data_IF_558692329609
#
_entry.id   IF_558692329609
#
_cell.length_a   1.000
_cell.length_b   1.000
_cell.length_c   1.000
_cell.angle_alpha   90.00
_cell.angle_beta   90.00
_cell.angle_gamma   90.00
#
_symmetry.space_group_name_H-M   'P 1'
#
loop_
_entity.id
_entity.type
_entity.pdbx_description
1 polymer ?
#
# COMPACT_ATOMS: atom_id res chain seq x y z
N UNK A 1 -8.92 -16.16 -13.57
CA UNK A 1 -8.14 -14.70 -14.02
C UNK A 1 -6.77 -14.88 -13.16
N UNK A 2 -5.91 -15.07 -13.76
CA UNK A 2 -4.45 -15.90 -13.60
C UNK A 2 -3.53 -15.22 -12.36
N UNK A 3 -2.71 -16.00 -11.47
CA UNK A 3 -2.28 -15.69 -10.02
C UNK A 3 -1.10 -15.10 -11.34
N UNK A 4 -1.16 -13.98 -11.47
CA UNK A 4 0.27 -12.86 -11.56
C UNK A 4 1.43 -13.12 -10.86
N UNK A 5 2.50 -13.57 -10.77
CA UNK A 5 3.52 -13.36 -9.28
C UNK A 5 3.60 -11.49 -9.50
N UNK A 6 3.53 -11.28 -8.01
CA UNK A 6 4.27 -9.65 -8.09
C UNK A 6 5.86 -9.83 -8.10
N UNK A 7 6.54 -9.19 -8.62
CA UNK A 7 8.25 -8.54 -8.74
C UNK A 7 8.46 -7.36 -8.56
N UNK A 8 10.35 -7.77 -8.12
CA UNK A 8 10.44 -6.07 -7.94
C UNK A 8 10.47 -5.30 -9.61
N UNK A 9 10.04 -3.99 -9.08
CA UNK A 9 9.37 -2.55 -10.06
C UNK A 9 8.13 -2.94 -9.88
N UNK A 10 7.36 -3.99 -9.49
CA UNK A 10 5.74 -3.34 -9.69
C UNK A 10 5.47 -2.84 -8.66
N UNK A 11 4.19 -2.30 -8.46
CA UNK A 11 4.10 -1.11 -7.45
C UNK A 11 2.62 -1.72 -6.64
N UNK A 12 2.43 -1.05 -5.70
CA UNK A 12 1.48 -1.10 -5.00
C UNK A 12 0.55 0.22 -5.08
N UNK A 13 -0.55 0.17 -5.09
CA UNK A 13 -1.39 1.28 -5.50
C UNK A 13 -2.29 1.39 -4.48
N UNK A 14 -2.50 2.60 -3.58
CA UNK A 14 -3.52 2.51 -2.65
C UNK A 14 -4.72 3.43 -3.12
N UNK A 15 -5.89 2.79 -2.57
CA UNK A 15 -7.34 3.52 -2.56
C UNK A 15 -7.26 5.25 -1.78
N UNK A 16 -7.73 6.06 -2.96
CA UNK A 16 -7.18 7.45 -2.05
C UNK A 16 -8.36 7.49 -0.17
N UNK A 17 -8.86 6.56 -0.24
CA UNK A 17 -9.96 6.56 0.73
C UNK A 17 -9.09 5.62 2.24
N UNK A 18 -8.96 6.33 3.37
CA UNK A 18 -8.59 5.96 4.33
C UNK A 18 -9.74 6.47 5.57
N UNK A 19 -10.32 5.15 5.79
CA UNK A 19 -11.70 6.04 7.09
C UNK A 19 -12.45 7.11 6.60
N UNK A 20 -12.16 8.15 7.64
CA UNK A 20 -12.95 9.40 7.38
C UNK A 20 -11.75 10.14 6.10
N UNK A 21 -10.66 9.80 6.06
CA UNK A 21 -9.55 10.53 5.48
C UNK A 21 -9.55 10.14 3.68
N UNK A 22 -9.14 11.13 2.83
CA UNK A 22 -8.92 11.07 1.98
C UNK A 22 -7.55 11.70 1.30
N UNK A 23 -6.83 11.09 0.89
CA UNK A 23 -5.50 11.27 0.17
C UNK A 23 -5.82 12.07 -0.91
N UNK A 24 -5.43 13.63 -0.48
CA UNK A 24 -5.15 14.40 -1.78
C UNK A 24 -4.67 14.25 -3.59
N UNK A 25 -3.44 13.08 -3.56
CA UNK A 25 -2.51 12.53 -4.76
C UNK A 25 -2.43 10.89 -4.60
N UNK A 26 -2.63 10.57 -5.57
CA UNK A 26 -2.60 8.91 -5.90
C UNK A 26 -1.50 8.74 -5.56
N UNK A 27 -1.50 7.48 -3.99
CA UNK A 27 -0.61 7.23 -3.70
C UNK A 27 -0.03 5.51 -3.87
N UNK A 28 1.06 5.31 -4.39
CA UNK A 28 1.87 4.53 -4.44
C UNK A 28 3.22 3.91 -4.16
N UNK A 29 3.40 2.45 -3.93
CA UNK A 29 5.11 1.94 -3.80
C UNK A 29 5.49 1.49 -4.43
N UNK A 30 6.91 1.70 -5.05
CA UNK A 30 7.35 0.41 -5.66
C UNK A 30 7.61 -1.11 -4.58
N UNK A 31 7.78 -1.90 -5.17
CA UNK A 31 7.57 -3.21 -4.22
C UNK A 31 9.13 -3.90 -4.65
N UNK A 32 9.84 -4.05 -3.67
CA UNK A 32 11.43 -4.88 -3.61
C UNK A 32 11.17 -5.88 -3.32
N UNK A 33 11.35 -7.34 -4.53
CA UNK A 33 11.78 -8.47 -3.53
C UNK A 33 13.07 -8.96 -3.31
N UNK A 34 12.55 -10.20 -2.32
CA UNK A 34 13.20 -10.76 -1.71
C UNK A 34 13.91 -12.03 -2.03
N UNK A 35 12.72 -12.22 -3.07
CA UNK A 35 12.39 -14.13 -3.00
C UNK A 35 13.73 -14.52 -3.59
N UNK A 36 13.97 -15.64 -3.57
CA UNK A 36 14.94 -16.45 -3.98
C UNK A 36 14.82 -17.10 -5.57
N UNK A 37 13.60 -16.51 -5.94
CA UNK A 37 13.08 -17.01 -7.09
C UNK A 37 12.88 -15.91 -8.08
N UNK A 38 13.07 -15.94 -9.87
CA UNK A 38 13.02 -15.15 -10.60
C UNK A 38 11.66 -14.95 -11.39
N UNK A 39 11.53 -13.60 -11.65
CA UNK A 39 10.02 -13.84 -12.29
C UNK A 39 10.50 -12.68 -13.56
N UNK A 40 11.08 -13.14 -14.59
CA UNK A 40 11.91 -12.29 -16.10
C UNK A 40 13.08 -11.80 -15.55
N UNK A 41 13.52 -12.34 -14.82
CA UNK A 41 15.01 -12.06 -14.38
C UNK A 41 15.16 -10.81 -13.13
N UNK A 42 13.67 -10.73 -12.44
CA UNK A 42 13.89 -9.81 -11.46
C UNK A 42 13.66 -10.89 -10.25
N UNK A 43 14.00 -10.26 -8.99
CA UNK A 43 13.84 -10.72 -7.46
C UNK A 43 12.09 -10.70 -7.46
N UNK A 44 11.26 -11.95 -7.20
CA UNK A 44 10.07 -11.82 -6.86
C UNK A 44 9.51 -11.72 -5.58
N UNK A 45 8.18 -11.09 -5.27
CA UNK A 45 7.93 -10.21 -4.04
C UNK A 45 7.37 -11.60 -3.25
N UNK A 46 8.08 -11.64 -1.09
CA UNK A 46 7.16 -12.33 -0.55
C UNK A 46 6.50 -11.45 0.45
N UNK A 47 6.32 -12.32 1.48
CA UNK A 47 4.95 -11.35 2.10
C UNK A 47 5.54 -10.88 2.74
N UNK A 48 7.02 -10.92 3.73
CA UNK A 48 8.00 -9.99 4.21
C UNK A 48 8.50 -9.00 3.41
N UNK A 49 8.27 -8.57 2.63
CA UNK A 49 8.60 -7.75 1.83
C UNK A 49 7.72 -6.31 1.71
N UNK A 50 6.31 -6.64 1.91
CA UNK A 50 5.35 -6.14 2.47
C UNK A 50 5.56 -5.13 3.76
N UNK A 51 6.06 -5.77 4.63
CA UNK A 51 6.77 -4.85 5.90
C UNK A 51 7.89 -3.28 5.62
N UNK A 52 8.68 -3.09 4.64
CA UNK A 52 9.43 -2.55 4.04
C UNK A 52 8.70 -1.49 3.60
N UNK A 53 7.35 -1.64 3.06
CA UNK A 53 6.73 -0.40 2.09
C UNK A 53 6.44 0.36 3.17
N UNK A 54 7.07 1.87 2.96
CA UNK A 54 6.74 3.04 3.61
C UNK A 54 6.37 4.16 2.53
N UNK A 55 5.63 4.79 2.64
CA UNK A 55 5.67 5.98 1.43
C UNK A 55 4.95 7.09 2.61
N UNK A 56 6.03 8.20 2.76
CA UNK A 56 6.13 9.17 3.81
C UNK A 56 5.39 10.33 2.72
N UNK A 57 5.12 11.37 3.48
CA UNK A 57 4.72 12.78 2.82
C UNK A 57 3.48 12.65 2.08
N UNK A 58 2.36 11.65 2.09
CA UNK A 58 1.50 11.67 1.55
C UNK A 58 0.23 12.81 2.24
N UNK A 59 -0.23 14.00 1.21
CA UNK A 59 -0.62 14.77 1.86
C UNK A 59 -2.26 14.51 2.00
N UNK A 60 -3.26 14.84 2.71
CA UNK A 60 -4.19 14.16 2.75
C UNK A 60 -5.53 15.59 3.76
N UNK A 61 -6.75 14.93 3.08
CA UNK A 61 -7.75 16.06 4.33
C UNK A 61 -8.70 14.74 4.68
N UNK A 62 -9.21 15.27 5.89
CA UNK A 62 -10.64 15.01 6.81
C UNK A 62 -11.70 15.33 7.21
N UNK A 63 -13.00 15.11 6.39
CA UNK A 63 -14.26 15.75 6.80
C UNK A 63 -14.12 16.88 6.87
N UNK A 64 -14.37 17.75 7.61
CA UNK A 64 -13.96 19.34 8.01
C UNK A 64 -12.56 20.25 7.84
N UNK A 65 -11.87 19.34 7.79
CA UNK A 65 -10.10 19.37 7.71
C UNK A 65 -10.07 19.55 6.61
N UNK A 66 -10.31 20.90 5.70
CA UNK A 66 -9.92 20.59 4.14
C UNK A 66 -8.70 21.18 3.96
N UNK A 67 -7.53 22.11 5.11
CA UNK A 67 -6.50 22.70 4.94
C UNK A 67 -5.42 20.92 5.10
N UNK A 68 -4.75 20.60 3.91
CA UNK A 68 -3.68 19.62 3.82
C UNK A 68 -3.01 19.44 4.81
N UNK A 69 -3.11 18.33 5.40
CA UNK A 69 -2.60 17.84 6.52
C UNK A 69 -0.82 16.75 5.91
N UNK A 70 -0.61 16.02 5.87
CA UNK A 70 0.59 15.10 5.71
C UNK A 70 0.74 13.90 6.35
N UNK A 71 0.70 12.58 6.00
CA UNK A 71 0.41 11.29 6.52
C UNK A 71 1.80 10.35 5.96
N UNK A 72 2.03 9.09 6.60
CA UNK A 72 2.76 7.97 6.02
C UNK A 72 1.69 6.76 5.94
N UNK A 73 2.36 6.50 4.69
CA UNK A 73 1.31 4.92 4.32
C UNK A 73 2.19 3.80 4.99
N UNK A 74 1.95 2.38 5.62
CA UNK A 74 2.83 1.68 6.08
C UNK A 74 1.59 0.63 6.38
N UNK A 75 2.12 -0.67 7.03
CA UNK A 75 1.99 -1.53 6.46
C UNK A 75 0.83 -2.54 5.39
N UNK A 76 1.37 -2.77 4.96
CA UNK A 76 0.69 -3.81 3.54
C UNK A 76 0.52 -4.79 4.13
N UNK A 77 -0.73 -5.63 4.21
CA UNK A 77 -1.64 -6.93 4.68
C UNK A 77 -1.53 -7.39 3.35
N UNK A 78 -1.50 -8.45 2.55
CA UNK A 78 -1.78 -9.09 1.17
C UNK A 78 -3.09 -9.66 2.43
N UNK A 79 -3.92 -9.69 1.15
CA UNK A 79 -5.11 -10.64 1.59
C UNK A 79 -4.98 -12.10 0.74
N UNK A 80 -5.50 -13.43 1.56
CA UNK A 80 -5.22 -14.96 1.17
C UNK A 80 -5.22 -14.86 -0.14
N UNK A 81 -5.42 -14.58 -0.83
CA UNK A 81 -5.81 -14.89 -2.40
C UNK A 81 -4.66 -13.53 -3.04
N UNK A 82 -3.51 -12.94 -2.20
CA UNK A 82 -2.74 -12.34 -2.87
C UNK A 82 -1.38 -13.19 -2.15
N UNK A 83 -1.70 -14.44 -1.56
CA UNK A 83 -0.95 -15.31 -1.38
C UNK A 83 -0.47 -16.68 -2.02
N UNK A 84 0.22 -16.41 -3.08
CA UNK A 84 0.72 -18.13 -3.67
C UNK A 84 0.10 -19.25 -3.15
N UNK A 85 -0.04 -20.28 -3.46
CA UNK A 85 -0.41 -21.47 -2.34
C UNK A 85 1.20 -22.22 -2.27
N UNK A 86 2.06 -22.17 -3.49
CA UNK A 86 3.65 -22.13 -3.60
C UNK A 86 4.44 -21.79 -3.20
N UNK A 87 5.24 -22.38 -2.36
CA UNK A 87 6.56 -21.69 -1.70
C UNK A 87 7.66 -22.10 -1.94
N UNK A 88 8.22 -20.89 -3.37
CA UNK A 88 9.70 -20.84 -3.90
C UNK A 88 10.59 -20.67 -3.39
N UNK A 89 10.63 -20.02 -1.83
CA UNK A 89 11.47 -19.57 -1.85
C UNK A 89 11.62 -19.20 0.11
N UNK A 90 11.11 -20.41 0.61
CA UNK A 90 10.35 -20.49 2.06
C UNK A 90 9.81 -20.00 2.59
N UNK A 91 9.70 -18.59 1.94
CA UNK A 91 8.25 -17.84 2.50
C UNK A 91 7.49 -17.53 1.54
N UNK A 92 6.27 -17.61 1.44
CA UNK A 92 4.83 -17.59 0.81
C UNK A 92 4.71 -15.88 -0.55
N UNK A 93 5.03 -16.01 -1.56
CA UNK A 93 5.01 -15.45 -2.42
C UNK A 93 3.87 -14.49 -2.98
N UNK A 94 4.19 -13.70 -3.25
CA UNK A 94 2.77 -12.98 -3.64
C UNK A 94 2.43 -12.53 -5.17
N UNK A 95 1.04 -12.85 -5.14
CA UNK A 95 0.06 -12.93 -6.88
C UNK A 95 -0.22 -11.52 -6.30
N UNK A 96 -0.78 -11.77 -7.40
CA UNK A 96 -2.12 -10.19 -7.67
C UNK A 96 -3.02 -9.91 -7.07
N UNK A 97 -3.74 -10.82 -6.89
CA UNK A 97 -5.11 -11.24 -6.14
C UNK A 97 -5.73 -10.22 -6.33
N UNK A 98 -6.74 -9.87 -5.49
CA UNK A 98 -8.17 -8.67 -5.42
C UNK A 98 -7.42 -7.53 -4.96
N UNK A 99 -7.76 -6.89 -3.09
CA UNK A 99 -7.16 -6.05 -3.01
C UNK A 99 -6.21 -6.41 -1.31
N UNK A 100 -5.20 -5.73 -1.11
CA UNK A 100 -4.06 -5.53 0.25
C UNK A 100 -4.70 -4.70 0.95
N UNK A 101 -4.71 -4.96 2.52
CA UNK A 101 -4.96 -3.50 2.96
C UNK A 101 -3.81 -2.87 3.54
N UNK A 102 -3.83 -1.73 4.52
CA UNK A 102 -2.79 -0.25 4.26
C UNK A 102 -3.04 0.03 5.51
N UNK A 103 -2.37 0.33 6.52
CA UNK A 103 -2.69 1.81 7.51
C UNK A 103 -2.00 2.98 6.96
N UNK A 104 -2.72 4.03 6.92
CA UNK A 104 -2.08 5.49 6.97
C UNK A 104 -2.29 5.58 8.27
N UNK A 105 -1.28 6.76 8.61
CA UNK A 105 -0.82 6.91 9.94
C UNK A 105 -0.71 8.85 9.56
N UNK A 106 -1.28 9.63 10.23
CA UNK A 106 -1.16 11.10 9.88
C UNK A 106 0.63 11.48 10.66
N UNK A 107 1.23 12.09 9.83
CA UNK A 107 2.41 12.98 11.01
C UNK A 107 1.91 13.96 11.46
N UNK A 108 1.14 15.09 10.57
CA UNK A 108 0.76 16.15 10.43
C UNK A 108 -0.56 16.34 10.40
N UNK A 109 -1.40 16.98 11.65
CA UNK A 109 -2.84 17.51 11.15
C UNK A 109 -3.47 18.33 9.96
N UNK A 110 -4.33 17.84 9.50
CA UNK A 110 -5.03 18.39 8.61
C UNK A 110 -5.89 19.37 9.37
N UNK A 111 -5.88 20.85 8.81
CA UNK A 111 -6.11 21.80 9.62
C UNK A 111 -8.14 22.40 8.83
N UNK A 112 -8.97 22.88 9.76
CA UNK A 112 -10.44 23.87 9.59
C UNK A 112 -9.72 24.69 9.00
N UNK A 113 -10.67 25.34 7.83
CA UNK A 113 -10.49 26.91 7.45
C UNK A 113 -10.68 27.54 8.21
N UNK A 114 -9.78 28.86 8.05
CA UNK A 114 -9.91 30.03 8.51
C UNK A 114 -11.90 30.42 8.21
N UNK A 115 -12.25 30.87 9.65
CA UNK A 115 -11.71 31.45 10.81
C UNK A 115 -11.40 30.50 12.29
N UNK A 116 -11.92 29.23 12.33
CA UNK A 116 -11.56 28.35 13.42
C UNK A 116 -10.24 27.87 13.34
N UNK A 117 -9.66 27.28 12.28
CA UNK A 117 -7.86 27.15 12.33
C UNK A 117 -7.37 26.45 13.22
N UNK A 118 -8.36 25.25 13.16
CA UNK A 118 -8.22 24.10 14.77
C UNK A 118 -7.95 22.58 13.31
N UNK A 119 -6.58 22.10 14.36
CA UNK A 119 -6.17 21.34 13.91
C UNK A 119 -6.99 20.08 14.27
N UNK A 120 -7.09 19.18 13.18
CA UNK A 120 -7.26 17.51 12.96
C UNK A 120 -7.10 16.53 14.58
N UNK A 121 -8.07 16.60 15.88
CA UNK A 121 -7.32 15.85 16.69
C UNK A 121 -7.01 14.34 16.66
N UNK A 122 -7.09 13.77 15.42
CA UNK A 122 -6.84 12.31 15.32
C UNK A 122 -5.44 12.09 15.15
N UNK A 123 -4.46 13.27 14.35
CA UNK A 123 -2.76 13.31 14.04
C UNK A 123 -2.56 12.12 14.83
N UNK A 124 -1.40 11.32 14.62
CA UNK A 124 -1.26 9.81 14.97
C UNK A 124 -2.10 8.80 15.23
N UNK A 125 -3.21 8.64 14.62
CA UNK A 125 -3.90 7.71 14.75
C UNK A 125 -4.24 6.84 13.94
N UNK A 126 -3.52 5.71 13.43
CA UNK A 126 -3.57 4.67 12.29
C UNK A 126 -4.83 5.38 11.26
N UNK A 127 -5.69 4.61 10.57
CA UNK A 127 -6.35 4.45 9.99
C UNK A 127 -6.25 3.34 8.79
N UNK A 128 -7.41 2.37 8.75
CA UNK A 128 -7.04 1.52 7.70
C UNK A 128 -7.79 1.91 6.76
N UNK A 129 -6.89 1.09 5.44
CA UNK A 129 -7.49 1.15 3.87
C UNK A 129 -7.14 0.24 3.25
N UNK A 130 -7.15 0.57 1.50
CA UNK A 130 -6.47 -0.51 0.62
C UNK A 130 -5.87 0.15 -0.34
N UNK A 131 -5.56 -1.68 -0.90
CA UNK A 131 -4.94 -0.82 -1.78
C UNK A 131 -4.37 -2.17 -2.91
N UNK A 132 -3.94 -2.26 -3.97
CA UNK A 132 -4.11 -3.16 -5.15
C UNK A 132 -2.94 -3.36 -5.68
N UNK A 133 -1.71 -4.60 -6.27
CA UNK A 133 -0.81 -4.68 -6.33
C UNK A 133 -1.10 -4.80 -8.12
N UNK A 134 -0.39 -3.76 -8.77
CA UNK A 134 -0.05 -3.71 -9.74
C UNK A 134 1.27 -4.19 -10.26
N UNK A 135 1.11 -5.30 -11.10
CA UNK A 135 1.83 -6.61 -11.66
C UNK A 135 1.41 -5.50 -13.09
N UNK A 136 3.23 -5.51 -13.58
CA UNK A 136 3.38 -4.77 -15.17
C UNK A 136 3.65 -6.27 -15.68
N UNK A 137 3.66 -7.31 -15.00
CA UNK A 137 4.15 -8.63 -15.96
C UNK A 137 3.31 -9.42 -16.33
N UNK A 138 2.61 -9.37 -17.69
CA UNK A 138 1.40 -10.67 -18.26
C UNK A 138 1.44 -11.85 -18.26
N UNK A 139 2.93 -12.58 -17.76
CA UNK A 139 3.40 -13.73 -18.38
C UNK A 139 3.66 -14.43 -17.69
N UNK A 140 4.15 -14.63 -16.37
CA UNK A 140 4.44 -15.72 -15.33
C UNK A 140 3.34 -15.35 -14.27
N UNK A 141 2.95 -16.47 -14.17
CA UNK A 141 1.83 -16.97 -13.21
C UNK A 141 2.19 -18.22 -12.15
N UNK A 142 2.06 -18.22 -10.97
CA UNK A 142 1.58 -19.02 -10.34
C UNK A 142 1.02 -20.37 -10.71
N UNK A 143 1.41 -21.72 -10.52
CA UNK A 143 0.66 -22.15 -11.06
C UNK A 143 0.85 -23.58 -10.27
#
# INVERSE_FOLDING_TARGET
>A
MGELMVATGDVVMFEPNFGNRTLMAPAQAVLVGTGRFMVKGKPGCVISDLAKVVVPGVPYVSGNFTVPGVGLIQMVIAAPDQIGKQVFSGAPVLIKGGQCQAMFIPTAPAMMPAPPNTPDPTVGVPTPGKGRFVVTQVNVKAG
#
